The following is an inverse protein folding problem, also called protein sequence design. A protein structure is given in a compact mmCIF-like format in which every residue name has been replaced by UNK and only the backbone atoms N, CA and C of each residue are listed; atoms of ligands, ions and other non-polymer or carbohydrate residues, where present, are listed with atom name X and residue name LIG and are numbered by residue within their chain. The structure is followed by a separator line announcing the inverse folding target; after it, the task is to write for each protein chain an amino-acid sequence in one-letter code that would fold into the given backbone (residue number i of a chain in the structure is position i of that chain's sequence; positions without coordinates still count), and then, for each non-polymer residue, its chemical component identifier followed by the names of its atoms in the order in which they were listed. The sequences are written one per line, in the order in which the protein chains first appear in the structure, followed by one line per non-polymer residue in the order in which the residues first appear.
data_IF_074607856997
#
_entry.id   IF_074607856997
#
_cell.length_a   1.000
_cell.length_b   1.000
_cell.length_c   1.000
_cell.angle_alpha   90.00
_cell.angle_beta   90.00
_cell.angle_gamma   90.00
#
_symmetry.space_group_name_H-M   'P 1'
#
loop_
_entity.id
_entity.type
_entity.pdbx_description
1 polymer ?
#
# COMPACT_ATOMS: atom_id res chain seq x y z
N UNK A 1 6.25 1.46 -11.42
CA UNK A 1 4.83 1.11 -10.85
C UNK A 1 3.84 1.54 -12.21
N UNK A 2 3.76 2.04 -13.47
CA UNK A 2 3.01 2.15 -13.75
C UNK A 2 1.51 3.09 -13.73
N UNK A 3 1.47 3.71 -12.40
CA UNK A 3 0.05 4.18 -11.81
C UNK A 3 -0.24 5.49 -12.28
N UNK A 4 -1.16 5.91 -12.20
CA UNK A 4 -2.00 7.39 -12.34
C UNK A 4 -0.86 8.29 -11.14
N UNK A 5 -1.15 9.60 -11.71
CA UNK A 5 -1.20 10.76 -11.10
C UNK A 5 -1.32 11.00 -9.66
N UNK A 6 -2.84 10.47 -9.67
CA UNK A 6 -3.55 10.27 -8.32
C UNK A 6 -3.77 9.17 -7.68
N UNK A 7 -2.59 8.45 -7.51
CA UNK A 7 -2.37 7.03 -6.77
C UNK A 7 -1.66 7.92 -5.81
N UNK A 8 -1.80 6.62 -4.45
CA UNK A 8 -1.73 7.49 -3.19
C UNK A 8 -0.01 7.27 -2.99
N UNK A 9 0.81 8.01 -2.37
CA UNK A 9 2.00 8.39 -2.06
C UNK A 9 3.11 7.28 -1.38
N UNK A 10 2.20 6.77 -0.43
CA UNK A 10 2.40 6.11 0.64
C UNK A 10 2.89 4.40 0.05
N UNK A 11 2.26 4.29 -1.24
CA UNK A 11 2.44 3.17 -1.85
C UNK A 11 4.01 3.18 -2.98
N UNK A 12 4.45 4.49 -3.21
CA UNK A 12 6.00 3.82 -3.81
C UNK A 12 6.70 3.80 -2.43
N UNK A 13 6.67 3.62 -1.31
CA UNK A 13 7.37 3.44 -0.65
C UNK A 13 7.48 2.07 0.48
N UNK A 14 5.81 1.71 0.69
CA UNK A 14 5.37 0.47 1.15
C UNK A 14 5.73 -0.56 0.13
N UNK A 15 5.87 -0.25 -0.86
CA UNK A 15 5.73 -1.66 -2.01
C UNK A 15 7.61 -1.75 -2.71
N UNK A 16 8.49 -0.56 -2.22
CA UNK A 16 9.49 -0.20 -2.95
C UNK A 16 10.75 -0.70 -1.58
N UNK A 17 10.19 -0.47 -0.22
CA UNK A 17 11.00 -0.35 0.33
C UNK A 17 11.84 0.85 0.85
N UNK A 18 11.85 1.79 -0.27
CA UNK A 18 11.96 3.46 -0.28
C UNK A 18 12.12 3.98 0.92
N UNK A 19 12.61 4.67 1.80
CA UNK A 19 12.04 5.69 2.35
C UNK A 19 11.84 6.78 1.93
N UNK A 20 11.02 7.79 2.46
CA UNK A 20 10.41 8.68 2.24
C UNK A 20 11.47 9.89 2.49
N UNK A 21 11.69 10.76 1.49
CA UNK A 21 12.77 12.03 1.83
C UNK A 21 12.61 12.80 2.85
N UNK A 22 11.70 12.99 3.54
CA UNK A 22 11.19 12.99 5.32
C UNK A 22 12.11 12.80 6.32
N UNK A 23 11.97 11.32 6.08
CA UNK A 23 12.74 10.78 7.15
C UNK A 23 14.15 10.17 6.92
N UNK A 24 14.45 10.13 5.38
CA UNK A 24 16.05 10.04 5.20
C UNK A 24 16.65 11.23 5.26
N UNK A 25 15.91 12.24 5.07
CA UNK A 25 16.70 14.05 5.28
C UNK A 25 16.88 13.69 7.01
N UNK A 26 15.71 13.56 7.96
CA UNK A 26 15.87 13.61 9.39
C UNK A 26 17.13 12.47 9.78
N UNK A 27 17.09 11.01 9.40
CA UNK A 27 18.31 10.26 9.50
C UNK A 27 19.61 11.14 9.22
N UNK A 28 19.90 11.62 8.15
CA UNK A 28 20.98 12.39 7.84
C UNK A 28 21.53 13.07 8.91
N UNK A 29 20.03 14.46 9.01
CA UNK A 29 20.61 15.47 9.81
C UNK A 29 20.83 14.60 10.94
N UNK A 30 20.18 13.85 12.11
CA UNK A 30 21.02 13.19 13.47
C UNK A 30 21.85 12.40 13.33
N UNK A 31 22.42 11.61 12.48
CA UNK A 31 24.02 11.18 11.80
C UNK A 31 24.88 12.26 11.93
N UNK A 32 24.64 13.36 11.33
CA UNK A 32 25.73 14.43 11.19
C UNK A 32 25.44 15.06 12.72
N UNK A 33 24.54 15.70 13.56
CA UNK A 33 24.48 15.94 14.56
C UNK A 33 25.59 14.77 15.53
N UNK A 34 25.08 13.91 15.70
CA UNK A 34 25.96 12.99 16.54
C UNK A 34 27.23 13.18 16.30
N UNK A 35 27.86 12.83 14.69
CA UNK A 35 29.24 12.97 14.63
C UNK A 35 30.08 14.27 14.81
N UNK A 36 29.38 14.92 14.43
CA UNK A 36 29.71 16.51 15.35
C UNK A 36 30.31 16.91 16.61
N UNK A 37 28.80 16.10 17.76
CA UNK A 37 29.02 15.73 18.34
C UNK A 37 30.72 14.80 19.44
N UNK A 38 31.30 13.93 18.08
CA UNK A 38 32.41 13.44 18.67
C UNK A 38 33.77 14.21 18.25
N UNK A 39 33.26 15.37 17.30
CA UNK A 39 34.42 15.85 17.11
C UNK A 39 35.38 16.92 18.18
N UNK A 40 36.34 17.18 17.97
CA UNK A 40 37.05 18.09 18.91
C UNK A 40 36.63 19.29 18.98
N UNK A 41 36.57 20.27 20.29
CA UNK A 41 36.14 21.46 20.26
C UNK A 41 36.58 22.23 19.48
N UNK A 42 37.94 21.94 18.89
CA UNK A 42 38.74 22.99 17.69
C UNK A 42 38.34 23.07 16.65
N UNK A 43 37.50 21.81 16.06
CA UNK A 43 37.16 21.55 14.78
C UNK A 43 35.98 22.51 14.07
N UNK A 44 35.42 23.39 12.92
CA UNK A 44 35.02 24.21 12.62
C UNK A 44 33.15 23.71 12.88
N UNK A 45 33.11 22.67 12.88
CA UNK A 45 31.59 21.76 12.59
C UNK A 45 31.07 22.05 14.18
N UNK A 46 32.27 21.05 15.04
CA UNK A 46 31.55 21.24 16.08
C UNK A 46 31.34 22.68 17.25
N UNK A 47 32.00 23.84 16.38
CA UNK A 47 31.93 25.22 17.18
C UNK A 47 30.52 25.14 16.65
N UNK A 48 30.39 25.27 15.18
CA UNK A 48 28.96 25.76 14.57
C UNK A 48 28.00 25.02 15.15
N UNK A 49 27.80 23.74 15.84
CA UNK A 49 27.07 22.79 16.19
C UNK A 49 26.79 23.33 17.31
N UNK A 50 27.58 23.67 18.34
CA UNK A 50 27.46 24.31 19.76
C UNK A 50 26.79 25.31 19.74
N UNK A 51 26.86 26.75 19.05
CA UNK A 51 26.42 27.68 18.76
C UNK A 51 25.14 27.66 17.91
N UNK A 52 24.88 26.95 16.95
CA UNK A 52 23.61 26.43 17.08
C UNK A 52 22.64 26.29 17.67
N UNK A 53 22.88 25.20 18.63
CA UNK A 53 22.57 24.58 20.08
C UNK A 53 22.06 25.66 20.79
N UNK A 54 23.63 26.65 21.02
CA UNK A 54 22.99 28.02 21.94
C UNK A 54 22.29 29.12 21.96
N UNK A 55 22.19 28.98 20.33
CA UNK A 55 20.92 29.83 19.75
C UNK A 55 19.55 28.91 20.44
N UNK A 56 19.38 28.14 19.67
CA UNK A 56 17.89 27.40 19.87
C UNK A 56 17.89 27.34 21.37
N UNK A 57 18.79 27.94 22.70
CA UNK A 57 18.35 27.96 23.70
C UNK A 57 17.81 28.86 24.23
N UNK A 58 18.39 30.37 23.29
CA UNK A 58 18.09 31.36 23.47
C UNK A 58 16.85 31.75 22.53
N UNK A 59 16.35 30.76 22.32
CA UNK A 59 14.93 30.52 21.87
C UNK A 59 15.31 31.56 19.68
N UNK A 60 16.49 31.45 19.66
CA UNK A 60 16.45 32.13 18.43
C UNK A 60 16.29 30.72 17.17
N UNK A 61 16.12 31.20 15.96
CA UNK A 61 15.82 29.88 14.75
C UNK A 61 17.58 29.95 14.12
N UNK A 62 17.61 28.54 13.54
CA UNK A 62 18.55 28.05 13.13
C UNK A 62 18.47 26.37 12.79
N UNK A 63 19.97 25.93 12.32
CA UNK A 63 19.47 24.31 12.00
C UNK A 63 18.91 23.66 13.03
N UNK A 64 19.70 23.83 14.12
CA UNK A 64 19.14 22.95 15.46
C UNK A 64 17.97 23.37 15.72
N UNK A 65 17.52 23.88 15.62
CA UNK A 65 15.81 24.50 15.89
C UNK A 65 14.88 23.75 15.22
N UNK A 66 15.06 23.98 13.65
CA UNK A 66 15.04 23.08 12.60
C UNK A 66 14.39 21.73 12.79
N UNK A 67 15.85 21.45 13.21
CA UNK A 67 16.48 19.39 13.37
C UNK A 67 14.86 19.07 14.48
N UNK A 68 15.22 19.91 15.47
CA UNK A 68 14.15 19.07 16.45
C UNK A 68 12.70 19.60 16.27
N UNK A 69 12.44 20.98 15.91
CA UNK A 69 10.69 21.11 15.06
C UNK A 69 10.36 19.62 13.80
N UNK A 70 11.40 19.18 13.34
CA UNK A 70 11.29 18.54 11.95
C UNK A 70 11.17 17.30 12.90
N UNK A 71 11.94 16.86 13.58
CA UNK A 71 11.86 15.35 14.34
C UNK A 71 10.73 15.84 15.20
N UNK A 72 10.16 16.64 16.23
CA UNK A 72 9.05 16.56 16.59
C UNK A 72 7.77 16.44 16.06
N UNK A 73 7.96 16.96 14.49
CA UNK A 73 6.69 16.48 13.91
C UNK A 73 6.48 15.27 13.52
N UNK A 74 7.17 14.01 14.25
CA UNK A 74 6.87 12.53 13.99
C UNK A 74 6.81 12.06 15.21
N UNK A 75 6.96 12.54 16.49
CA UNK A 75 7.26 12.62 17.48
C UNK A 75 8.35 11.68 18.04
N UNK A 76 9.46 12.41 17.19
CA UNK A 76 11.02 11.89 18.20
C UNK A 76 11.12 13.61 19.32
N UNK A 77 11.77 13.31 20.05
CA UNK A 77 12.49 14.41 21.03
C UNK A 77 13.95 14.22 20.65
N UNK A 78 14.16 15.36 20.34
CA UNK A 78 15.66 15.67 20.39
C UNK A 78 15.76 16.41 21.37
N UNK A 79 16.82 16.11 22.76
CA UNK A 79 17.41 16.74 23.98
C UNK A 79 17.68 18.02 23.75
N UNK A 80 17.29 18.92 24.58
CA UNK A 80 18.12 20.67 24.59
C UNK A 80 19.71 20.82 24.52
N UNK A 81 20.17 19.34 25.09
CA UNK A 81 21.79 19.58 25.49
C UNK A 81 21.85 18.00 24.89
N UNK A 82 21.96 17.91 23.46
CA UNK A 82 22.62 16.49 22.82
C UNK A 82 23.64 15.92 23.12
N UNK A 83 23.94 14.69 23.69
CA UNK A 83 25.12 13.68 23.91
C UNK A 83 24.57 12.79 22.49
N UNK A 84 26.10 12.97 21.88
CA UNK A 84 26.34 11.32 20.85
C UNK A 84 25.64 10.15 21.24
N UNK A 85 25.37 9.89 22.29
CA UNK A 85 24.57 8.52 22.74
C UNK A 85 23.64 9.13 22.18
N UNK A 86 22.75 9.62 23.12
CA UNK A 86 20.80 10.58 23.16
C UNK A 86 20.24 10.45 21.68
N UNK A 87 21.53 11.07 21.04
CA UNK A 87 21.54 10.93 19.88
C UNK A 87 21.26 9.48 18.57
N UNK A 88 22.22 9.10 18.96
CA UNK A 88 22.44 7.51 18.47
C UNK A 88 21.46 6.67 19.15
N UNK A 89 20.75 6.70 19.96
CA UNK A 89 19.67 6.04 20.29
C UNK A 89 18.18 7.01 19.71
N UNK A 90 18.17 7.86 19.13
CA UNK A 90 17.05 8.18 18.46
C UNK A 90 16.59 7.26 16.99
N UNK A 91 17.63 6.69 16.72
CA UNK A 91 17.83 6.28 15.53
C UNK A 91 16.50 5.40 15.18
N UNK A 92 16.70 4.16 16.45
CA UNK A 92 15.59 3.03 16.48
C UNK A 92 14.27 3.70 16.42
N UNK A 93 14.38 4.84 17.06
CA UNK A 93 12.93 5.24 17.49
C UNK A 93 12.36 6.06 15.94
N UNK A 94 13.24 6.75 15.39
CA UNK A 94 13.37 7.01 13.83
C UNK A 94 12.38 6.27 13.03
N UNK A 95 12.98 4.58 13.08
CA UNK A 95 12.55 3.88 12.26
C UNK A 95 11.59 3.22 12.03
N UNK A 96 10.97 3.20 13.61
CA UNK A 96 9.65 2.79 14.43
C UNK A 96 8.59 3.94 14.22
N UNK A 97 9.16 5.04 13.88
CA UNK A 97 8.13 6.08 13.68
C UNK A 97 8.09 6.36 11.94
N UNK A 98 8.98 6.03 11.22
CA UNK A 98 9.00 5.42 9.77
C UNK A 98 7.59 4.46 9.20
N UNK A 99 7.98 3.59 10.19
CA UNK A 99 6.81 1.87 9.74
C UNK A 99 5.72 2.33 10.09
N UNK A 100 5.39 2.95 12.11
CA UNK A 100 4.45 3.61 12.04
C UNK A 100 3.39 4.45 10.65
N UNK A 101 4.65 5.52 10.42
CA UNK A 101 3.82 6.40 9.37
C UNK A 101 3.17 5.95 8.52
N UNK A 102 3.85 4.73 7.82
CA UNK A 102 3.84 4.08 6.42
C UNK A 102 2.51 2.86 6.76
N UNK A 103 2.42 2.06 7.31
CA UNK A 103 1.54 1.27 7.91
C UNK A 103 0.36 2.54 8.40
N UNK A 104 0.24 3.16 8.88
CA UNK A 104 -1.18 4.00 9.46
C UNK A 104 -1.45 4.91 7.77
N UNK A 105 -0.85 5.24 7.02
CA UNK A 105 -1.00 5.89 5.75
C UNK A 105 -1.46 4.99 5.00
N UNK A 106 -1.24 3.41 4.64
CA UNK A 106 -2.25 2.36 4.64
C UNK A 106 -3.35 1.97 4.75
N UNK A 107 -3.86 1.61 6.36
CA UNK A 107 -4.36 1.05 7.10
C UNK A 107 -5.73 2.40 7.17
N UNK A 108 -5.43 3.54 7.12
CA UNK A 108 -6.70 4.56 7.40
C UNK A 108 -7.14 5.11 5.64
N UNK A 109 -6.42 4.54 4.66
CA UNK A 109 -6.64 4.59 3.21
C UNK A 109 -8.20 3.67 2.98
N UNK A 110 -9.22 4.06 2.75
CA UNK A 110 -10.11 3.17 1.89
C UNK A 110 -9.83 2.63 0.18
N UNK A 111 -8.87 3.46 -0.31
CA UNK A 111 -8.25 2.27 -1.27
C UNK A 111 -7.17 1.63 -1.15
N UNK A 112 -6.82 1.12 0.33
CA UNK A 112 -6.04 0.21 0.28
C UNK A 112 -6.39 -0.63 0.94
N UNK A 113 -7.47 -0.97 1.02
CA UNK A 113 -8.20 -2.45 1.59
C UNK A 113 -7.37 -3.82 0.91
N UNK A 114 -6.64 -3.89 0.16
CA UNK A 114 -5.93 -5.19 -0.27
C UNK A 114 -4.93 -4.88 0.77
N UNK A 115 -3.96 -3.82 1.31
CA UNK A 115 -3.14 -3.80 1.77
C UNK A 115 -3.19 -3.28 3.10
N UNK A 116 -4.73 -3.61 3.99
CA UNK A 116 -4.84 -3.31 5.07
C UNK A 116 -4.05 -4.56 5.57
N UNK A 117 -3.50 -4.22 7.24
CA UNK A 117 -3.01 -5.70 7.67
C UNK A 117 -1.83 -6.31 7.35
N UNK A 118 -1.44 -6.31 5.97
CA UNK A 118 -0.68 -6.86 5.40
C UNK A 118 0.03 -8.25 5.56
N UNK A 119 -1.14 -9.06 5.12
CA UNK A 119 -0.43 -10.43 5.60
C UNK A 119 0.53 -10.52 4.40
N UNK A 120 1.46 -11.36 4.84
CA UNK A 120 2.50 -11.95 3.99
C UNK A 120 2.66 -13.83 4.40
N UNK A 121 2.86 -14.34 3.51
CA UNK A 121 3.23 -16.18 3.30
C UNK A 121 4.30 -16.04 3.72
N UNK A 122 5.24 -16.93 4.50
CA UNK A 122 6.15 -17.58 4.12
C UNK A 122 6.07 -19.30 4.06
N UNK A 123 5.92 -20.23 2.99
CA UNK A 123 5.14 -21.45 2.94
C UNK A 123 3.96 -21.12 3.46
N UNK A 124 3.13 -21.64 4.02
CA UNK A 124 1.82 -22.05 4.52
C UNK A 124 2.09 -20.80 5.94
N UNK A 125 2.92 -20.95 6.50
CA UNK A 125 3.08 -19.63 7.44
C UNK A 125 2.31 -18.14 7.35
N UNK A 126 1.30 -17.52 7.97
CA UNK A 126 0.88 -16.23 7.70
C UNK A 126 1.72 -15.64 8.93
N UNK A 127 2.07 -14.55 8.45
CA UNK A 127 3.32 -13.15 8.73
C UNK A 127 2.47 -11.89 8.66
N UNK A 128 3.19 -11.19 9.79
CA UNK A 128 2.88 -9.89 9.35
C UNK A 128 4.24 -9.21 8.60
N UNK A 129 3.68 -8.67 7.25
CA UNK A 129 4.86 -8.00 6.19
C UNK A 129 5.44 -6.87 6.98
N UNK A 130 6.60 -6.66 6.81
CA UNK A 130 7.13 -5.13 6.90
C UNK A 130 6.21 -4.13 6.39
N UNK A 131 5.96 -2.78 6.74
CA UNK A 131 5.39 -2.06 6.19
C UNK A 131 6.25 -1.48 5.33
N UNK A 132 7.38 -1.54 5.17
CA UNK A 132 8.62 -1.20 3.97
C UNK A 132 9.21 -2.32 3.38
N UNK A 133 8.85 -3.14 2.59
CA UNK A 133 9.82 -4.05 1.59
C UNK A 133 9.48 -3.97 0.11
N UNK A 134 10.34 -4.42 -0.25
CA UNK A 134 10.04 -4.52 -1.84
C UNK A 134 9.61 -5.82 -2.23
N UNK A 135 8.14 -5.97 -2.83
CA UNK A 135 7.44 -6.76 -2.87
C UNK A 135 7.61 -7.55 -3.99
N UNK A 136 7.61 -8.81 -3.23
CA UNK A 136 7.40 -10.47 -4.50
C UNK A 136 7.10 -10.08 -5.97
N UNK A 137 5.81 -9.47 -6.00
CA UNK A 137 4.73 -9.36 -7.05
C UNK A 137 5.19 -7.94 -8.19
N UNK A 138 6.45 -7.25 -7.86
CA UNK A 138 6.88 -6.66 -8.44
C UNK A 138 7.97 -7.00 -9.40
N UNK A 139 8.38 -8.07 -8.89
CA UNK A 139 9.54 -8.95 -9.62
C UNK A 139 9.29 -9.72 -10.98
N UNK A 140 7.36 -9.35 -11.27
CA UNK A 140 6.97 -10.30 -12.23
C UNK A 140 7.52 -9.74 -13.70
N UNK A 141 8.16 -10.24 -14.54
CA UNK A 141 9.07 -9.76 -15.65
C UNK A 141 7.88 -9.24 -16.62
N UNK A 142 7.04 -9.74 -16.83
CA UNK A 142 6.18 -8.73 -17.88
C UNK A 142 5.50 -7.58 -17.17
N UNK A 143 5.73 -6.50 -18.24
CA UNK A 143 5.73 -4.92 -17.60
C UNK A 143 4.04 -5.11 -17.85
N UNK A 144 3.12 -5.45 -18.44
CA UNK A 144 1.76 -5.35 -18.80
C UNK A 144 1.02 -5.89 -17.38
N UNK A 145 1.82 -7.35 -17.42
CA UNK A 145 1.23 -8.45 -16.22
C UNK A 145 1.53 -7.71 -14.73
N UNK A 146 3.17 -7.02 -14.39
CA UNK A 146 3.21 -7.00 -13.56
C UNK A 146 2.38 -5.43 -12.87
N UNK A 147 1.50 -4.54 -14.31
CA UNK A 147 1.02 -3.23 -14.17
C UNK A 147 -0.27 -3.92 -13.85
N UNK A 148 -0.70 -4.86 -14.21
CA UNK A 148 -2.18 -5.51 -13.59
C UNK A 148 -2.09 -5.96 -12.18
N UNK A 149 -1.28 -6.47 -11.83
CA UNK A 149 -1.60 -6.49 -10.17
C UNK A 149 -1.41 -5.19 -9.86
N UNK A 150 -0.39 -4.23 -10.09
CA UNK A 150 -0.32 -3.27 -9.52
C UNK A 150 -1.29 -2.65 -9.18
N UNK A 151 -2.15 -2.45 -10.52
CA UNK A 151 -3.44 -1.90 -10.43
C UNK A 151 -4.48 -2.03 -9.79
N UNK A 152 -4.67 -3.30 -9.48
CA UNK A 152 -5.13 -3.82 -8.50
C UNK A 152 -5.08 -3.83 -6.84
N UNK A 153 -3.81 -3.81 -6.89
CA UNK A 153 -3.38 -3.75 -5.29
C UNK A 153 -3.16 -2.43 -4.56
N UNK A 154 -2.87 -1.55 -5.74
CA UNK A 154 -2.90 -0.02 -5.48
C UNK A 154 -4.27 0.40 -5.95
N UNK A 155 -5.11 -0.04 -6.10
CA UNK A 155 -6.22 0.89 -6.27
C UNK A 155 -6.73 1.76 -7.50
N UNK A 156 -5.94 1.62 -8.54
CA UNK A 156 -5.93 2.02 -9.96
C UNK A 156 -6.26 1.07 -11.18
N UNK A 157 -7.38 0.77 -10.86
CA UNK A 157 -8.08 -0.54 -12.39
C UNK A 157 -9.04 0.40 -12.46
N UNK A 158 -9.47 -0.27 -13.23
CA UNK A 158 -11.09 0.19 -14.01
C UNK A 158 -12.25 0.05 -13.46
N UNK A 159 -12.64 -1.50 -12.55
CA UNK A 159 -13.26 -1.62 -11.71
C UNK A 159 -14.61 -0.87 -10.94
N UNK A 160 -15.32 -1.04 -10.83
CA UNK A 160 -16.66 0.55 -10.34
C UNK A 160 -16.13 0.78 -8.93
N UNK A 161 -15.84 -0.11 -8.11
CA UNK A 161 -14.94 0.04 -6.38
C UNK A 161 -14.23 1.39 -6.93
N UNK A 162 -13.25 1.95 -7.91
CA UNK A 162 -12.79 2.83 -8.04
C UNK A 162 -13.01 3.96 -8.87
N UNK A 163 -13.68 3.28 -10.06
CA UNK A 163 -14.05 4.26 -11.00
C UNK A 163 -15.27 4.94 -10.58
N UNK A 164 -16.29 4.36 -10.01
CA UNK A 164 -17.55 5.29 -9.01
C UNK A 164 -17.35 5.82 -7.89
N UNK A 165 -16.40 5.71 -7.13
CA UNK A 165 -15.76 6.58 -5.97
C UNK A 165 -15.58 8.21 -6.40
N UNK A 166 -15.45 8.28 -7.36
CA UNK A 166 -15.62 9.97 -7.93
C UNK A 166 -16.55 10.20 -8.63
N UNK A 167 -16.86 12.10 -7.89
CA UNK A 167 -17.83 12.78 -8.68
C UNK A 167 -17.12 12.75 -10.56
N UNK A 168 -18.15 12.69 -11.45
CA UNK A 168 -17.65 13.19 -12.85
C UNK A 168 -17.77 14.79 -13.12
N UNK A 169 -17.83 14.94 -14.21
CA UNK A 169 -18.46 16.34 -14.93
C UNK A 169 -19.99 15.94 -14.57
N UNK A 170 -20.67 15.31 -14.98
CA UNK A 170 -22.12 14.64 -15.15
C UNK A 170 -22.94 14.36 -13.74
N UNK A 171 -22.04 14.03 -12.69
CA UNK A 171 -22.61 14.07 -11.39
C UNK A 171 -21.44 14.20 -10.61
N UNK A 172 -21.83 15.27 -9.46
CA UNK A 172 -20.93 15.79 -8.89
C UNK A 172 -20.69 15.23 -7.70
N UNK A 173 -21.33 14.02 -6.93
CA UNK A 173 -21.70 13.27 -6.28
C UNK A 173 -20.25 11.63 -5.98
N UNK A 174 -19.84 11.09 -5.26
CA UNK A 174 -19.80 10.00 -5.30
C UNK A 174 -20.61 8.95 -5.09
N UNK A 175 -20.60 8.00 -5.98
CA UNK A 175 -21.44 6.71 -5.80
C UNK A 175 -21.03 6.30 -4.32
N UNK A 176 -22.25 5.61 -3.35
CA UNK A 176 -22.18 5.36 -1.97
C UNK A 176 -21.31 3.83 -2.10
N UNK A 177 -20.39 3.44 -1.51
CA UNK A 177 -19.58 2.18 -1.60
C UNK A 177 -21.10 1.08 -2.21
N UNK A 178 -21.64 0.71 -1.05
CA UNK A 178 -23.16 -0.35 -1.49
C UNK A 178 -23.71 -0.08 -3.19
N UNK A 179 -23.42 0.83 -3.67
CA UNK A 179 -24.13 0.96 -4.69
C UNK A 179 -23.22 0.85 -6.07
N UNK A 180 -21.55 0.45 -5.70
CA UNK A 180 -20.47 0.30 -6.72
C UNK A 180 -20.88 -1.30 -7.10
N UNK A 181 -21.76 -1.51 -7.70
CA UNK A 181 -22.26 -2.80 -8.07
C UNK A 181 -21.36 -3.52 -9.31
N UNK A 182 -21.20 -4.58 -9.61
CA UNK A 182 -20.89 -5.54 -10.70
C UNK A 182 -21.20 -5.26 -11.54
N UNK A 183 -20.86 -4.71 -12.64
CA UNK A 183 -21.31 -4.87 -14.04
C UNK A 183 -21.62 -6.04 -14.72
N UNK A 184 -21.32 -7.05 -14.09
CA UNK A 184 -21.91 -8.36 -14.99
C UNK A 184 -22.55 -9.42 -14.05
N UNK A 185 -22.53 -8.96 -12.85
CA UNK A 185 -24.12 -9.57 -11.91
C UNK A 185 -24.77 -8.83 -11.41
N UNK A 186 -24.94 -7.71 -10.83
CA UNK A 186 -25.31 -6.64 -10.35
C UNK A 186 -26.20 -7.21 -9.09
N UNK A 187 -25.05 -8.04 -8.45
CA UNK A 187 -25.84 -8.45 -7.10
C UNK A 187 -24.62 -8.06 -5.96
N UNK A 188 -23.23 -7.88 -6.48
CA UNK A 188 -22.36 -7.35 -5.05
C UNK A 188 -21.05 -6.72 -5.83
N UNK A 189 -20.54 -5.74 -5.07
CA UNK A 189 -19.75 -4.80 -5.53
C UNK A 189 -18.59 -5.46 -6.16
N UNK A 190 -18.27 -4.39 -7.27
CA UNK A 190 -17.60 -4.43 -7.84
C UNK A 190 -16.01 -4.33 -7.82
N UNK A 191 -15.44 -5.46 -6.63
CA UNK A 191 -14.51 -4.81 -6.36
C UNK A 191 -12.93 -6.26 -6.95
N UNK A 192 -11.99 -6.12 -6.41
CA UNK A 192 -10.68 -6.77 -7.17
C UNK A 192 -11.32 -8.51 -6.97
N UNK A 193 -11.52 -8.55 -5.43
CA UNK A 193 -11.82 -9.69 -4.72
C UNK A 193 -13.26 -10.60 -5.40
N UNK A 194 -14.11 -9.84 -5.81
CA UNK A 194 -15.36 -10.42 -6.68
C UNK A 194 -14.92 -10.74 -7.52
N UNK A 195 -14.49 -9.40 -8.88
CA UNK A 195 -13.87 -9.45 -10.08
C UNK A 195 -12.97 -11.04 -10.37
N UNK A 196 -12.03 -11.35 -9.76
CA UNK A 196 -11.20 -12.13 -9.94
C UNK A 196 -11.30 -13.92 -9.30
N UNK A 197 -12.01 -13.61 -7.72
CA UNK A 197 -12.31 -14.97 -7.25
C UNK A 197 -14.37 -15.36 -7.17
N UNK A 198 -14.80 -14.53 -7.07
CA UNK A 198 -16.40 -14.74 -6.80
C UNK A 198 -17.20 -14.63 -8.07
N UNK A 199 -17.13 -13.83 -8.96
CA UNK A 199 -18.11 -13.19 -10.23
C UNK A 199 -18.55 -14.91 -11.25
N UNK A 200 -19.39 -15.19 -11.51
CA UNK A 200 -19.65 -16.28 -11.81
C UNK A 200 -20.47 -15.97 -13.09
N UNK A 201 -21.16 -14.81 -13.18
CA UNK A 201 -22.28 -14.44 -14.66
C UNK A 201 -21.56 -14.22 -15.64
N UNK A 202 -20.39 -14.80 -15.82
CA UNK A 202 -19.89 -14.48 -17.14
C UNK A 202 -19.25 -15.95 -17.58
N UNK A 203 -19.66 -16.58 -18.52
CA UNK A 203 -18.74 -17.52 -18.94
C UNK A 203 -17.19 -17.61 -19.39
N UNK A 204 -16.88 -16.37 -19.85
CA UNK A 204 -15.18 -16.12 -19.78
C UNK A 204 -14.54 -15.70 -18.68
N UNK A 205 -15.09 -15.50 -17.57
CA UNK A 205 -14.61 -15.19 -16.80
C UNK A 205 -14.24 -16.79 -15.89
N UNK A 206 -15.35 -17.60 -16.15
CA UNK A 206 -15.41 -18.92 -15.19
C UNK A 206 -13.73 -19.76 -16.31
N UNK A 207 -14.27 -19.46 -17.44
CA UNK A 207 -12.62 -19.92 -18.03
C UNK A 207 -11.95 -19.99 -17.84
N UNK A 208 -11.55 -18.26 -17.72
CA UNK A 208 -10.29 -17.51 -17.18
C UNK A 208 -9.93 -18.40 -16.14
N UNK A 209 -10.87 -18.83 -15.04
CA UNK A 209 -10.37 -19.13 -13.35
C UNK A 209 -9.98 -20.53 -13.32
N UNK A 210 -10.67 -21.70 -14.28
CA UNK A 210 -10.51 -22.56 -14.62
C UNK A 210 -8.83 -22.70 -15.86
N UNK A 211 -8.56 -21.84 -16.28
CA UNK A 211 -7.14 -22.10 -17.05
C UNK A 211 -6.33 -21.18 -16.12
N UNK A 212 -6.58 -20.65 -15.61
CA UNK A 212 -5.75 -19.94 -14.24
C UNK A 212 -5.50 -20.99 -13.19
N UNK A 213 -6.30 -21.98 -12.76
CA UNK A 213 -5.88 -22.75 -11.62
C UNK A 213 -4.99 -23.81 -12.45
N UNK A 214 -5.48 -24.02 -13.63
CA UNK A 214 -4.65 -25.27 -14.03
C UNK A 214 -2.94 -24.65 -14.88
N UNK A 215 -2.78 -23.75 -14.92
CA UNK A 215 -1.58 -22.82 -14.97
C UNK A 215 -0.67 -22.63 -13.75
N UNK A 216 -1.64 -22.83 -12.79
CA UNK A 216 -0.73 -22.11 -11.06
C UNK A 216 -0.23 -23.44 -10.98
N UNK A 217 -1.38 -24.98 -11.06
CA UNK A 217 -0.31 -26.20 -10.58
C UNK A 217 0.73 -26.86 -11.31
N UNK A 218 0.42 -26.56 -13.15
CA UNK A 218 1.49 -26.33 -13.66
C UNK A 218 3.35 -25.83 -13.15
N UNK A 219 2.90 -24.53 -13.23
CA UNK A 219 3.62 -23.49 -12.68
C UNK A 219 4.54 -24.10 -11.08
N UNK A 220 3.81 -24.25 -9.93
CA UNK A 220 4.40 -24.70 -8.79
C UNK A 220 4.63 -26.08 -8.92
N UNK A 221 4.21 -27.57 -9.55
CA UNK A 221 4.66 -28.45 -10.16
C UNK A 221 6.52 -28.14 -10.10
N UNK A 222 6.40 -27.55 -11.52
CA UNK A 222 8.20 -26.58 -12.00
C UNK A 222 8.96 -26.35 -10.74
N UNK A 223 8.84 -25.59 -9.53
CA UNK A 223 8.99 -25.08 -8.55
C UNK A 223 9.59 -26.08 -7.66
N UNK A 224 10.73 -25.79 -7.07
CA UNK A 224 11.72 -26.79 -5.94
C UNK A 224 10.63 -26.61 -4.82
N UNK A 225 10.83 -27.86 -4.07
CA UNK A 225 9.84 -28.20 -2.99
C UNK A 225 10.06 -27.03 -1.88
N UNK A 226 11.34 -26.59 -1.73
CA UNK A 226 12.09 -25.51 -0.39
C UNK A 226 11.45 -24.34 -1.07
N UNK A 227 10.71 -23.99 -2.39
CA UNK A 227 10.07 -22.97 -2.60
C UNK A 227 8.45 -23.03 -2.96
N UNK A 228 8.01 -24.34 -2.75
CA UNK A 228 6.31 -24.50 -3.21
C UNK A 228 5.82 -24.01 -2.04
N UNK A 229 5.00 -23.05 -2.03
CA UNK A 229 4.06 -22.33 -1.32
C UNK A 229 2.96 -23.27 -1.10
N UNK A 230 1.71 -22.74 -1.02
CA UNK A 230 0.55 -23.68 -0.81
C UNK A 230 0.18 -24.36 -2.79
N UNK A 231 -0.86 -25.14 -2.36
CA UNK A 231 -1.35 -25.37 -3.09
C UNK A 231 -2.45 -25.45 -4.21
N UNK A 232 -3.04 -25.41 -5.16
CA UNK A 232 -3.95 -24.50 -5.89
C UNK A 232 -5.39 -25.51 -4.42
N UNK A 233 -5.99 -26.40 -4.37
CA UNK A 233 -6.76 -27.26 -3.69
C UNK A 233 -6.47 -25.80 -1.60
N UNK A 234 -5.58 -25.67 -1.27
CA UNK A 234 -5.05 -25.03 -0.13
C UNK A 234 -5.59 -24.14 -0.11
N UNK A 235 -4.80 -23.00 -1.49
CA UNK A 235 -5.45 -21.56 -1.51
C UNK A 235 -6.90 -21.34 -1.81
N UNK A 236 -7.55 -22.71 -2.56
CA UNK A 236 -8.86 -22.70 -3.02
C UNK A 236 -10.11 -22.57 -1.64
N UNK A 237 -9.46 -22.97 -0.49
CA UNK A 237 -10.23 -23.51 0.93
C UNK A 237 -9.96 -22.11 1.31
N UNK A 238 -8.48 -21.20 1.66
CA UNK A 238 -9.02 -20.33 1.95
C UNK A 238 -9.98 -18.86 1.50
N UNK A 239 -10.71 -18.03 2.61
CA UNK A 239 -11.51 -17.23 1.90
C UNK A 239 -10.75 -16.20 1.27
N UNK A 240 -11.28 -15.38 0.15
CA UNK A 240 -10.81 -14.95 -0.99
C UNK A 240 -9.84 -13.90 -0.64
N UNK A 241 -9.96 -13.17 0.68
CA UNK A 241 -9.23 -12.01 1.24
C UNK A 241 -7.89 -12.40 1.70
N UNK A 242 -7.42 -13.75 1.92
CA UNK A 242 -6.71 -14.48 2.72
C UNK A 242 -5.98 -14.76 1.32
N UNK A 243 -6.84 -15.80 0.33
CA UNK A 243 -6.08 -16.13 -1.04
C UNK A 243 -5.06 -15.17 -1.69
N UNK A 244 -5.53 -14.00 -1.74
CA UNK A 244 -5.20 -13.01 -2.96
C UNK A 244 -3.97 -12.71 -2.38
N UNK A 245 -3.46 -12.29 -1.06
CA UNK A 245 -2.27 -11.79 -0.38
C UNK A 245 -1.31 -13.73 -0.56
N UNK A 246 -1.59 -14.51 -0.68
CA UNK A 246 -1.03 -15.30 -0.29
C UNK A 246 -0.75 -16.12 -1.65
N UNK A 247 -1.50 -15.65 -2.92
CA UNK A 247 -0.61 -15.84 -4.47
C UNK A 247 -0.04 -14.30 -4.53
N UNK A 248 0.38 -13.35 -3.89
CA UNK A 248 1.28 -12.45 -3.78
C UNK A 248 2.76 -12.88 -3.44
N UNK A 249 2.65 -13.68 -2.14
CA UNK A 249 3.80 -13.98 -1.68
C UNK A 249 4.94 -14.19 -2.54
N UNK A 250 4.72 -15.41 -3.38
CA UNK A 250 6.05 -15.63 -4.61
C UNK A 250 6.12 -14.78 -5.77
N UNK A 251 6.96 -15.13 -6.56
CA UNK A 251 6.94 -14.65 -8.27
C UNK A 251 6.50 -15.54 -8.85
N UNK A 252 6.91 -16.57 -8.76
CA UNK A 252 6.23 -17.52 -9.55
C UNK A 252 4.38 -17.51 -9.26
N UNK A 253 4.04 -17.36 -8.37
CA UNK A 253 2.54 -17.82 -7.81
C UNK A 253 2.07 -16.00 -8.90
N UNK A 254 3.07 -15.02 -8.13
CA UNK A 254 2.59 -13.48 -8.68
C UNK A 254 2.72 -13.84 -10.17
N UNK A 255 3.28 -14.33 -10.84
CA UNK A 255 3.12 -14.37 -11.96
C UNK A 255 2.18 -14.98 -12.72
N UNK A 256 1.56 -15.74 -12.40
CA UNK A 256 0.11 -16.36 -13.05
C UNK A 256 -0.74 -16.04 -12.49
N UNK A 257 -0.79 -15.22 -11.61
CA UNK A 257 -2.04 -14.43 -11.06
C UNK A 257 -2.30 -12.96 -12.30
N UNK A 258 -1.21 -12.48 -12.16
CA UNK A 258 -1.01 -10.95 -13.33
C UNK A 258 -1.22 -11.77 -14.60
N UNK A 259 -0.83 -12.86 -15.21
CA UNK A 259 -1.57 -13.10 -16.72
C UNK A 259 -3.45 -13.53 -16.72
N UNK A 260 -3.54 -14.11 -15.26
CA UNK A 260 -5.19 -14.14 -15.24
C UNK A 260 -5.65 -12.87 -14.91
N UNK A 261 -5.49 -11.76 -13.85
CA UNK A 261 -5.64 -10.45 -14.02
C UNK A 261 -5.89 -9.79 -14.96
N UNK A 262 -4.80 -9.59 -15.78
CA UNK A 262 -4.83 -9.15 -17.18
C UNK A 262 -5.87 -9.16 -17.86
N UNK A 263 -6.48 -10.59 -18.16
CA UNK A 263 -7.30 -11.01 -18.63
C UNK A 263 -8.59 -10.95 -18.34
N UNK A 264 -9.32 -10.73 -17.07
CA UNK A 264 -9.93 -10.48 -16.07
C UNK A 264 -10.25 -8.79 -16.38
N UNK A 265 -9.32 -7.94 -16.09
CA UNK A 265 -9.11 -7.01 -16.51
C UNK A 265 -9.35 -6.21 -17.29
N UNK A 266 -9.08 -6.66 -18.82
CA UNK A 266 -9.46 -6.70 -20.21
C UNK A 266 -10.90 -6.81 -20.08
N UNK A 267 -11.81 -7.75 -19.43
CA UNK A 267 -12.82 -8.21 -19.91
C UNK A 267 -13.66 -7.17 -19.20
N UNK A 268 -13.50 -6.46 -18.55
CA UNK A 268 -13.91 -5.77 -17.34
C UNK A 268 -13.97 -4.51 -18.37
N UNK A 269 -12.56 -3.89 -18.73
CA UNK A 269 -12.60 -2.76 -19.42
C UNK A 269 -13.65 -2.64 -20.53
N UNK A 270 -13.68 -3.88 -21.27
CA UNK A 270 -14.48 -4.01 -22.90
C UNK A 270 -16.34 -3.92 -22.10
N UNK A 271 -16.58 -4.03 -21.04
CA UNK A 271 -18.16 -4.23 -20.88
C UNK A 271 -18.66 -2.58 -20.39
N UNK A 272 -19.81 -2.10 -20.85
CA UNK A 272 -19.65 -0.98 -20.05
C UNK A 272 -20.37 -1.50 -18.23
N UNK A 273 -20.18 -0.38 -17.59
CA UNK A 273 -19.83 -0.34 -16.02
C UNK A 273 -21.46 0.16 -15.91
N UNK A 274 -21.53 -0.57 -14.79
CA UNK A 274 -23.19 -0.49 -14.68
C UNK A 274 -23.09 1.23 -13.65
N UNK A 275 -23.63 2.27 -13.61
CA UNK A 275 -24.04 3.37 -13.31
C UNK A 275 -24.86 3.93 -12.48
N UNK A 276 -25.67 3.93 -11.33
CA UNK A 276 -26.48 3.90 -10.62
C UNK A 276 -26.89 4.96 -11.04
N UNK A 277 -28.64 5.06 -11.26
CA UNK A 277 -29.07 6.62 -11.42
C UNK A 277 -29.06 7.67 -10.40
N UNK A 278 -29.42 8.68 -10.66
CA UNK A 278 -29.04 10.14 -9.45
C UNK A 278 -30.30 10.00 -8.42
N UNK A 279 -31.37 9.20 -8.82
CA UNK A 279 -32.63 8.68 -8.07
C UNK A 279 -32.42 7.34 -6.87
N UNK A 280 -31.74 6.43 -7.68
CA UNK A 280 -30.93 4.93 -6.66
C UNK A 280 -30.07 5.78 -5.36
N UNK A 281 -29.28 6.74 -6.06
CA UNK A 281 -28.05 7.00 -5.24
C UNK A 281 -28.57 8.25 -4.18
N UNK A 282 -29.93 9.08 -4.46
CA UNK A 282 -30.68 10.24 -3.11
C UNK A 282 -32.01 9.28 -2.28
N UNK A 283 -31.88 8.05 -3.09
CA UNK A 283 -32.81 6.92 -2.10
C UNK A 283 -32.09 6.12 -1.19
N UNK A 284 -31.24 5.97 -1.97
CA UNK A 284 -29.75 5.16 -0.65
C UNK A 284 -29.85 6.46 0.28
N UNK A 285 -29.18 7.57 0.13
CA UNK A 285 -28.94 8.54 0.89
C UNK A 285 -29.84 8.82 1.65
N UNK A 286 -31.02 8.65 1.40
CA UNK A 286 -32.14 9.70 2.37
C UNK A 286 -32.76 7.72 3.52
N UNK A 287 -32.26 6.60 2.47
CA UNK A 287 -32.77 6.04 3.38
C UNK A 287 -31.39 5.19 4.90
N UNK A 288 -30.38 5.51 4.68
CA UNK A 288 -29.05 5.65 5.58
C UNK A 288 -28.25 6.45 5.60
N UNK A 289 -28.82 7.88 5.28
CA UNK A 289 -27.63 9.12 5.61
C UNK A 289 -27.80 9.46 7.04
N UNK A 290 -28.87 9.05 7.92
CA UNK A 290 -29.02 9.49 9.89
C UNK A 290 -28.36 8.07 10.54
N UNK A 291 -27.56 7.40 9.29
CA UNK A 291 -26.44 6.67 10.21
C UNK A 291 -25.04 6.95 9.86
N UNK A 292 -24.71 8.27 10.48
CA UNK A 292 -23.35 8.62 10.51
C UNK A 292 -22.19 7.60 9.80
N UNK A 293 -21.48 7.13 9.20
CA UNK A 293 -20.36 6.28 8.79
C UNK A 293 -19.07 7.27 8.51
N UNK A 294 -17.98 6.68 9.23
CA UNK A 294 -16.76 7.79 8.80
C UNK A 294 -16.56 6.88 7.41
N UNK A 295 -15.54 8.17 6.63
CA UNK A 295 -14.73 8.52 5.28
C UNK A 295 -13.84 7.20 4.84
#
# INVERSE_FOLDING_TARGET
LGLQKRSQLCILFSETGLWPLKFRRLALQLRYLCYTLTLPDTHLASRAVKESIQSARNAQSGWFSDLRRAAGTIGLEVSAEPTPENIAALEPSLKTALYRHIQDSVNTSPKLELLHSRPAYIGQQRKLAPPLEFRAYLRVKGRTHRQALTSLVLSDHCLSIEMLRRGTRSRAESVPRALRLCRLCLSAIEDPIHALFVCSASQELRGYRVAFWDSYDLTMAGTPPEHRGFSSAELQRLPYKECFPALLSSTESASVLAVYATRVLSLFQHRPMYEPSDEEITAYIEAHGQEGHPD
#
